data_IF_140262693855
#
_entry.id   IF_140262693855
#
_cell.length_a   1.000
_cell.length_b   1.000
_cell.length_c   1.000
_cell.angle_alpha   90.00
_cell.angle_beta   90.00
_cell.angle_gamma   90.00
#
_symmetry.space_group_name_H-M   'P 1'
#
loop_
_entity.id
_entity.type
_entity.pdbx_description
1 polymer ?
#
# COMPACT_ATOMS: atom_id res chain seq x y z
N UNK A 1 -31.17 16.94 11.51
CA UNK A 1 -29.68 17.72 11.45
C UNK A 1 -28.80 16.58 11.83
N UNK A 2 -27.64 15.96 11.44
CA UNK A 2 -26.75 15.12 12.00
C UNK A 2 -25.34 15.71 12.27
N UNK A 3 -25.04 15.54 13.86
CA UNK A 3 -24.51 15.56 14.68
C UNK A 3 -23.44 15.72 14.38
N UNK A 4 -22.50 16.86 13.54
CA UNK A 4 -21.32 16.89 12.76
C UNK A 4 -19.98 16.80 13.92
N UNK A 5 -20.64 16.98 14.82
CA UNK A 5 -19.19 16.73 15.92
C UNK A 5 -19.10 15.22 16.59
N UNK A 6 -20.00 14.28 16.23
CA UNK A 6 -19.64 12.77 16.38
C UNK A 6 -18.14 12.83 15.27
N UNK A 7 -18.55 12.97 14.25
CA UNK A 7 -17.59 12.31 12.62
C UNK A 7 -15.91 13.64 12.46
N UNK A 8 -16.48 14.26 13.69
CA UNK A 8 -15.10 15.44 13.06
C UNK A 8 -13.74 15.00 13.93
N UNK A 9 -13.86 14.24 14.82
CA UNK A 9 -12.64 13.58 15.00
C UNK A 9 -12.07 12.93 14.24
N UNK A 10 -12.77 11.88 13.66
CA UNK A 10 -12.73 10.71 12.39
C UNK A 10 -11.94 11.85 11.17
N UNK A 11 -12.69 12.89 11.01
CA UNK A 11 -12.70 12.88 9.78
C UNK A 11 -11.30 13.67 9.91
N UNK A 12 -10.97 14.52 10.95
CA UNK A 12 -10.07 15.72 11.23
C UNK A 12 -8.22 14.53 11.13
N UNK A 13 -8.55 13.21 11.83
CA UNK A 13 -7.78 12.29 11.81
C UNK A 13 -7.40 11.68 10.43
N UNK A 14 -8.45 11.35 9.96
CA UNK A 14 -8.34 10.09 8.86
C UNK A 14 -8.16 10.97 7.07
N UNK A 15 -8.73 12.10 7.33
CA UNK A 15 -9.24 13.06 5.86
C UNK A 15 -8.10 12.88 4.90
N UNK A 16 -6.58 12.18 5.35
CA UNK A 16 -5.01 12.84 4.28
C UNK A 16 -4.76 11.30 4.29
N UNK A 17 -5.76 9.74 5.27
CA UNK A 17 -5.41 8.46 5.21
C UNK A 17 -6.20 8.09 4.54
N UNK A 18 -5.39 7.03 3.59
CA UNK A 18 -6.05 5.90 3.06
C UNK A 18 -6.05 4.98 3.35
N UNK A 19 -6.15 3.58 4.05
CA UNK A 19 -5.80 2.00 4.52
C UNK A 19 -6.22 1.35 3.68
N UNK A 20 -5.64 0.05 3.41
CA UNK A 20 -6.16 -1.09 2.96
C UNK A 20 -5.39 -2.32 3.53
N UNK A 21 -6.17 -3.31 3.38
CA UNK A 21 -5.90 -4.57 3.74
C UNK A 21 -5.92 -5.75 2.62
N UNK A 22 -4.75 -6.52 2.76
CA UNK A 22 -4.52 -7.38 2.07
C UNK A 22 -4.83 -8.78 2.30
N UNK A 23 -5.86 -9.55 1.52
CA UNK A 23 -6.21 -10.68 1.88
C UNK A 23 -5.65 -11.90 0.98
N UNK A 24 -5.59 -13.02 1.61
CA UNK A 24 -5.29 -14.01 0.88
C UNK A 24 -6.74 -15.22 0.19
N UNK A 25 -6.40 -15.75 -0.67
CA UNK A 25 -7.38 -16.84 -0.59
C UNK A 25 -8.46 -17.38 0.42
N UNK A 26 -7.63 -17.56 1.01
CA UNK A 26 -8.69 -18.07 2.51
C UNK A 26 -8.90 -16.96 3.22
N UNK A 27 -9.29 -15.76 2.80
CA UNK A 27 -9.47 -14.43 3.45
C UNK A 27 -8.55 -14.47 4.67
N UNK A 28 -7.70 -14.65 4.67
CA UNK A 28 -6.37 -14.52 5.97
C UNK A 28 -5.27 -12.90 5.30
N UNK A 29 -5.96 -11.74 6.24
CA UNK A 29 -5.00 -10.78 6.27
C UNK A 29 -3.51 -11.08 5.85
N UNK A 30 -3.11 -10.79 4.57
CA UNK A 30 -1.71 -11.53 4.90
C UNK A 30 -0.42 -9.74 4.80
N UNK A 31 -1.13 -8.69 4.46
CA UNK A 31 -0.45 -7.87 3.85
C UNK A 31 -1.24 -6.61 4.61
N UNK A 32 -0.80 -5.21 4.76
CA UNK A 32 -1.84 -4.04 4.60
C UNK A 32 -1.12 -2.92 4.03
N UNK A 33 -1.37 -1.69 3.61
CA UNK A 33 -0.91 -0.53 2.43
C UNK A 33 -1.66 0.66 3.09
N UNK A 34 -0.94 1.64 3.36
CA UNK A 34 -1.63 2.55 3.54
C UNK A 34 -0.63 4.12 3.46
N UNK A 35 -1.77 5.01 2.75
CA UNK A 35 -1.18 6.17 2.24
C UNK A 35 -1.07 7.16 3.08
N UNK A 36 -0.33 8.02 3.12
CA UNK A 36 -0.39 9.32 3.33
C UNK A 36 -0.33 10.44 2.72
N UNK A 37 -1.75 11.45 2.12
CA UNK A 37 -1.58 12.49 0.83
C UNK A 37 -0.86 13.53 1.48
N UNK A 38 -0.50 14.51 0.87
CA UNK A 38 0.24 15.75 0.93
C UNK A 38 -1.04 16.56 1.22
N UNK A 39 -1.31 17.49 1.91
CA UNK A 39 -1.99 19.04 2.33
C UNK A 39 -2.69 19.46 0.65
N UNK A 40 -1.19 19.89 -0.07
CA UNK A 40 -1.22 20.80 -1.34
C UNK A 40 -1.58 19.76 -2.04
N UNK A 41 -2.09 18.51 -2.26
CA UNK A 41 -2.11 17.52 -3.48
C UNK A 41 -1.07 17.26 -4.51
N UNK A 42 0.28 18.30 -4.01
CA UNK A 42 1.26 18.03 -5.21
C UNK A 42 2.68 17.86 -4.56
N UNK A 43 2.10 17.74 -2.67
CA UNK A 43 3.63 17.27 -2.36
C UNK A 43 3.92 15.84 -1.98
N UNK A 44 4.54 15.55 -1.14
CA UNK A 44 4.76 14.15 -1.30
C UNK A 44 3.72 13.47 -0.57
N UNK A 45 2.99 12.57 -1.51
CA UNK A 45 1.97 11.33 -0.99
C UNK A 45 3.06 9.88 -0.49
N UNK A 46 2.62 9.44 0.78
CA UNK A 46 3.81 8.28 0.97
C UNK A 46 3.29 7.26 1.21
N UNK A 47 3.67 6.29 0.81
CA UNK A 47 2.92 4.79 0.96
C UNK A 47 3.73 4.11 1.86
N UNK A 48 3.15 3.21 3.01
CA UNK A 48 3.63 2.51 3.69
C UNK A 48 3.22 1.57 3.50
N UNK A 49 4.12 -0.18 2.87
CA UNK A 49 3.64 -1.23 2.53
C UNK A 49 4.25 -2.39 4.04
N UNK A 50 3.61 -3.19 4.20
CA UNK A 50 3.86 -4.27 5.41
C UNK A 50 3.03 -5.21 5.01
N UNK A 51 3.86 -6.28 4.46
CA UNK A 51 3.81 -7.93 4.55
C UNK A 51 3.91 -8.51 6.32
N UNK A 52 2.73 -8.75 6.82
CA UNK A 52 2.74 -9.73 8.37
C UNK A 52 3.97 -10.15 8.24
N UNK A 53 4.73 -9.83 9.61
CA UNK A 53 5.91 -11.06 9.62
C UNK A 53 6.89 -9.96 9.07
N UNK A 54 7.09 -8.73 8.37
CA UNK A 54 8.28 -8.58 7.75
C UNK A 54 8.39 -7.23 8.13
N UNK A 55 9.19 -6.31 8.67
CA UNK A 55 9.86 -5.07 8.73
C UNK A 55 8.88 -3.99 7.57
N UNK A 56 7.88 -3.19 8.71
CA UNK A 56 8.00 -2.40 7.21
C UNK A 56 8.51 -1.52 6.39
N UNK A 57 8.19 -1.00 5.04
CA UNK A 57 8.40 -0.37 4.24
C UNK A 57 7.77 1.05 3.74
N UNK A 58 8.83 1.88 3.77
CA UNK A 58 7.96 3.24 2.84
C UNK A 58 8.50 4.02 1.69
N UNK A 59 7.86 4.07 0.97
CA UNK A 59 8.11 5.16 -0.55
C UNK A 59 7.35 6.23 -0.54
N UNK A 60 7.15 6.92 -1.34
CA UNK A 60 7.01 8.11 -1.82
C UNK A 60 6.98 8.60 -2.85
N UNK A 61 5.94 9.49 -3.51
CA UNK A 61 5.62 10.01 -5.03
C UNK A 61 5.43 11.79 -5.10
N UNK A 62 6.10 12.65 -5.52
CA UNK A 62 5.70 13.79 -5.46
C UNK A 62 5.14 14.62 -6.71
N UNK A 63 4.85 16.10 -7.05
CA UNK A 63 4.28 16.44 -8.21
C UNK A 63 3.06 16.18 -8.49
N UNK A 64 2.61 15.85 -9.75
CA UNK A 64 1.43 15.83 -10.40
C UNK A 64 0.81 15.44 -11.89
N UNK A 65 -0.13 15.12 -12.11
CA UNK A 65 -0.47 14.12 -13.45
C UNK A 65 -0.29 12.95 -13.33
N UNK A 66 0.26 12.35 -12.67
CA UNK A 66 0.22 10.68 -12.81
C UNK A 66 -0.55 10.15 -11.14
N UNK A 67 -0.98 8.76 -11.67
CA UNK A 67 -1.10 8.00 -9.83
C UNK A 67 0.43 8.14 -9.55
N UNK A 68 0.08 8.87 -8.54
CA UNK A 68 1.34 9.23 -7.40
C UNK A 68 1.04 7.36 -6.20
N UNK A 69 -0.22 7.26 -6.26
CA UNK A 69 -0.44 5.63 -5.43
C UNK A 69 0.51 4.52 -5.62
N UNK A 70 0.50 4.23 -7.09
CA UNK A 70 1.23 3.14 -7.87
C UNK A 70 2.56 3.94 -7.70
N UNK A 71 2.98 4.92 -7.76
CA UNK A 71 4.29 5.41 -8.24
C UNK A 71 5.22 5.46 -6.71
N UNK A 72 4.49 5.99 -5.72
CA UNK A 72 4.20 5.79 -4.25
C UNK A 72 4.72 4.07 -3.81
N UNK A 73 3.69 3.09 -3.72
CA UNK A 73 3.82 1.92 -3.44
C UNK A 73 5.03 1.01 -4.48
N UNK A 74 5.38 1.53 -6.05
CA UNK A 74 6.59 0.62 -6.59
C UNK A 74 7.60 1.44 -5.65
N UNK A 75 7.94 2.64 -5.64
CA UNK A 75 8.84 3.12 -4.56
C UNK A 75 9.29 2.28 -3.63
N UNK A 76 7.99 2.14 -2.47
CA UNK A 76 8.16 1.27 -0.95
C UNK A 76 8.79 -0.20 -1.41
N UNK A 77 7.80 -0.86 -2.60
CA UNK A 77 8.34 -1.92 -2.95
C UNK A 77 9.61 -2.74 -3.44
N UNK A 78 10.38 -1.51 -3.98
CA UNK A 78 11.78 -1.51 -4.57
C UNK A 78 12.64 -1.93 -3.13
N UNK A 79 12.20 -1.06 -1.98
CA UNK A 79 12.61 -1.65 -0.98
C UNK A 79 12.61 -3.31 -0.21
N UNK A 80 11.27 -3.68 -0.51
CA UNK A 80 11.17 -5.07 -0.65
C UNK A 80 12.16 -6.00 -1.07
N UNK A 81 12.71 -5.52 -2.43
CA UNK A 81 13.81 -6.11 -3.06
C UNK A 81 15.17 -5.94 -2.83
N UNK A 82 15.71 -4.55 -2.37
CA UNK A 82 16.92 -4.35 -2.19
C UNK A 82 16.97 -4.96 -1.05
N UNK A 83 16.46 -5.01 0.09
CA UNK A 83 17.20 -4.75 1.66
C UNK A 83 17.61 -6.51 1.71
N UNK A 84 17.17 -7.23 1.41
CA UNK A 84 16.91 -8.74 2.42
C UNK A 84 16.63 -9.83 0.87
N UNK A 85 17.56 -9.85 -0.31
CA UNK A 85 17.83 -11.21 -0.63
C UNK A 85 18.13 -12.68 0.03
N UNK A 86 18.24 -12.39 1.49
CA UNK A 86 18.14 -13.42 2.42
C UNK A 86 16.85 -13.56 3.26
N UNK A 87 16.17 -12.59 2.99
CA UNK A 87 13.82 -12.53 3.51
C UNK A 87 13.78 -12.84 1.85
N UNK A 88 13.81 -12.98 1.13
CA UNK A 88 12.95 -13.39 -0.10
C UNK A 88 13.77 -14.71 -0.30
N UNK A 89 14.93 -15.49 -0.29
CA UNK A 89 15.41 -16.67 0.14
C UNK A 89 15.08 -17.57 0.93
N UNK A 90 14.36 -17.28 2.53
CA UNK A 90 14.32 -17.75 3.44
C UNK A 90 13.11 -18.20 3.42
N UNK A 91 12.52 -16.92 3.00
CA UNK A 91 10.89 -16.95 3.26
C UNK A 91 10.32 -18.06 2.45
N UNK A 92 10.44 -18.77 1.84
CA UNK A 92 9.89 -19.95 0.19
C UNK A 92 8.65 -19.23 0.64
N UNK A 93 8.02 -18.35 0.53
CA UNK A 93 6.46 -18.12 0.88
C UNK A 93 6.12 -17.62 -0.75
N UNK A 94 5.46 -18.23 -1.69
CA UNK A 94 5.42 -17.84 -2.82
C UNK A 94 3.97 -16.68 -2.93
N UNK A 95 3.10 -16.44 -1.62
CA UNK A 95 2.15 -15.51 -1.88
C UNK A 95 3.40 -14.21 -1.39
N UNK A 96 4.55 -14.25 -0.50
CA UNK A 96 4.98 -12.95 -0.30
C UNK A 96 5.65 -12.64 -1.58
N UNK A 97 6.10 -13.52 -2.28
CA UNK A 97 6.82 -13.58 -4.01
C UNK A 97 6.01 -12.68 -4.83
N UNK A 98 4.86 -13.50 -5.07
CA UNK A 98 3.53 -12.87 -5.60
C UNK A 98 2.81 -11.20 -5.46
N UNK A 99 3.02 -10.98 -4.03
CA UNK A 99 2.96 -9.89 -3.54
C UNK A 99 3.73 -8.72 -3.87
N UNK A 100 5.09 -9.09 -3.43
CA UNK A 100 6.10 -7.91 -3.95
C UNK A 100 6.62 -7.90 -5.27
N UNK A 101 6.21 -8.75 -6.36
CA UNK A 101 6.29 -8.52 -7.59
C UNK A 101 4.86 -7.79 -8.30
N UNK A 102 3.96 -8.34 -8.03
CA UNK A 102 2.92 -7.64 -8.32
C UNK A 102 2.95 -6.11 -7.96
N UNK A 103 3.30 -5.47 -7.30
CA UNK A 103 3.38 -3.87 -6.74
C UNK A 103 4.85 -3.35 -6.69
N UNK A 104 5.93 -4.11 -7.59
CA UNK A 104 7.30 -3.23 -7.51
C UNK A 104 7.23 -2.32 -9.05
N UNK A 105 5.70 -3.37 -10.08
CA UNK A 105 5.99 -2.83 -11.35
C UNK A 105 5.05 -1.57 -11.54
N UNK A 106 5.89 -0.54 -12.16
CA UNK A 106 4.90 1.08 -12.64
C UNK A 106 4.67 0.86 -14.08
N UNK A 107 3.81 0.07 -14.47
CA UNK A 107 3.48 0.25 -16.17
C UNK A 107 2.09 1.06 -15.99
N UNK A 108 1.56 1.54 -15.53
CA UNK A 108 0.38 2.34 -15.77
C UNK A 108 -0.94 1.95 -14.99
N UNK A 109 -0.83 0.84 -14.76
CA UNK A 109 -2.13 -0.16 -13.74
C UNK A 109 -1.70 0.24 -12.80
N UNK A 110 -3.09 0.41 -12.22
CA UNK A 110 -3.43 0.33 -10.87
C UNK A 110 -2.21 -0.46 -9.75
N UNK A 111 -1.94 -0.15 -8.65
CA UNK A 111 -1.21 -1.13 -7.66
C UNK A 111 -2.21 -2.37 -6.84
N UNK A 112 -3.41 -2.10 -7.05
CA UNK A 112 -4.44 -2.86 -6.15
C UNK A 112 -4.86 -3.85 -7.44
N UNK A 113 -5.14 -2.82 -8.46
CA UNK A 113 -5.65 -3.85 -9.91
C UNK A 113 -4.49 -5.31 -9.63
N UNK A 114 -3.20 -5.19 -9.96
CA UNK A 114 -2.23 -5.92 -9.80
C UNK A 114 -1.90 -6.95 -8.83
N UNK A 115 -2.50 -6.17 -7.46
CA UNK A 115 -2.62 -7.48 -6.58
C UNK A 115 -3.60 -8.25 -6.65
N UNK A 116 -5.04 -7.90 -7.27
CA UNK A 116 -6.08 -8.77 -7.39
C UNK A 116 -6.09 -9.69 -8.58
N UNK A 117 -5.13 -9.44 -9.89
CA UNK A 117 -4.61 -9.98 -10.53
C UNK A 117 -3.38 -11.02 -10.50
N UNK A 118 -3.22 -11.05 -9.26
CA UNK A 118 -2.02 -11.96 -8.04
C UNK A 118 -2.48 -12.73 -7.78
N UNK A 119 -4.24 -12.79 -7.06
CA UNK A 119 -4.74 -13.41 -6.27
C UNK A 119 -5.01 -13.12 -5.11
N UNK A 120 -5.09 -11.45 -4.77
CA UNK A 120 -5.50 -10.88 -3.49
C UNK A 120 -6.56 -10.07 -3.49
N UNK A 121 -7.43 -10.31 -2.33
CA UNK A 121 -8.44 -9.75 -2.09
C UNK A 121 -8.08 -8.29 -1.41
N UNK A 122 -8.81 -6.67 -2.40
CA UNK A 122 -7.82 -5.67 -1.00
C UNK A 122 -8.93 -4.63 -1.01
N UNK A 123 -8.93 -4.74 -0.13
CA UNK A 123 -10.14 -3.84 0.62
C UNK A 123 -10.24 -3.17 1.48
N UNK A 124 -10.60 -1.75 1.48
CA UNK A 124 -10.27 -0.39 2.22
C UNK A 124 -10.83 -0.70 3.22
N UNK A 125 -9.84 0.04 4.50
CA UNK A 125 -10.21 0.19 5.58
C UNK A 125 -10.47 1.66 6.15
N UNK A 126 -10.22 2.77 5.39
CA UNK A 126 -9.98 4.03 5.78
C UNK A 126 -10.23 4.58 4.62
#
# INVERSE_FOLDING_TARGET
MTNRAIYDQFDKAFNRVSAYVILDKSGECVAKVAFKFPADGAGRLYAYVHWLGVPMVRGFAGGYGYDKRSAAVASAANQLYGKDDKLLHDNGNPLYHAFAYAIVRDSGEYWDTRLRDAGFDVIQAV
#
